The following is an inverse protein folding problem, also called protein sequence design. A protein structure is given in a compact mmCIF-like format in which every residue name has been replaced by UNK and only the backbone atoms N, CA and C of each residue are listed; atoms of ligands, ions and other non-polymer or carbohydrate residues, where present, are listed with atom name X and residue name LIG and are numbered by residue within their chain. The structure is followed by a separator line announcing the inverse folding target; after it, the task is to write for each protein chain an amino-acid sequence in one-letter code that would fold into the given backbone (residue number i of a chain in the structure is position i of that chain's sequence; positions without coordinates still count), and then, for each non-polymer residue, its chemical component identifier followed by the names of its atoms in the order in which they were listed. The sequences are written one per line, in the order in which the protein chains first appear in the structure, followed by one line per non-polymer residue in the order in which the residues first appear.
data_IF_596125306556
#
_entry.id   IF_596125306556
#
_cell.length_a   1.000
_cell.length_b   1.000
_cell.length_c   1.000
_cell.angle_alpha   90.00
_cell.angle_beta   90.00
_cell.angle_gamma   90.00
#
_symmetry.space_group_name_H-M   'P 1'
#
loop_
_entity.id
_entity.type
_entity.pdbx_description
1 polymer ?
#
# COMPACT_ATOMS: atom_id res chain seq x y z
N UNK A 1 12.83 -14.98 17.38
CA UNK A 1 11.39 -14.22 17.50
C UNK A 1 10.35 -14.74 16.49
N UNK A 2 9.14 -15.35 16.56
CA UNK A 2 8.49 -15.23 16.20
C UNK A 2 7.41 -13.74 16.12
N UNK A 3 7.12 -13.41 14.88
CA UNK A 3 6.35 -12.32 15.02
C UNK A 3 4.95 -12.21 14.25
N UNK A 4 3.79 -12.48 14.97
CA UNK A 4 2.64 -12.23 14.06
C UNK A 4 2.61 -10.90 13.89
N UNK A 5 2.28 -10.67 12.24
CA UNK A 5 2.16 -9.10 11.27
C UNK A 5 0.56 -9.63 10.92
N UNK A 6 0.19 -8.25 11.49
CA UNK A 6 -1.35 -7.98 11.26
C UNK A 6 -1.57 -6.99 10.45
N UNK A 7 -2.50 -7.35 9.68
CA UNK A 7 -3.35 -6.17 8.39
C UNK A 7 -4.55 -6.27 8.54
N UNK A 8 -5.43 -5.17 9.35
CA UNK A 8 -6.45 -5.25 9.73
C UNK A 8 -7.11 -4.09 8.08
N UNK A 9 -7.63 -4.70 7.27
CA UNK A 9 -9.23 -3.76 6.63
C UNK A 9 -10.50 -3.67 7.04
N UNK A 10 -11.34 -2.75 6.32
CA UNK A 10 -12.44 -2.70 6.55
C UNK A 10 -13.34 -3.95 6.87
N UNK A 11 -13.06 -4.86 6.06
CA UNK A 11 -13.79 -6.44 5.41
C UNK A 11 -12.61 -7.30 5.63
N UNK A 12 -11.46 -7.35 6.24
CA UNK A 12 -10.74 -8.23 5.86
C UNK A 12 -9.45 -8.27 6.79
N UNK A 13 -8.63 -9.32 6.98
CA UNK A 13 -7.97 -9.45 8.14
C UNK A 13 -6.75 -10.68 7.35
N UNK A 14 -5.50 -9.53 7.25
CA UNK A 14 -4.02 -10.55 6.44
C UNK A 14 -3.52 -11.26 7.73
N UNK A 15 -3.37 -11.77 7.98
CA UNK A 15 -2.13 -12.46 8.98
C UNK A 15 -0.21 -13.32 8.42
N UNK A 16 0.12 -13.18 9.05
CA UNK A 16 1.58 -13.75 8.90
C UNK A 16 2.01 -14.22 9.99
N UNK A 17 2.81 -15.33 10.54
CA UNK A 17 3.73 -15.86 11.68
C UNK A 17 5.52 -16.22 10.98
N UNK A 18 5.74 -15.00 10.97
CA UNK A 18 7.22 -14.40 10.74
C UNK A 18 8.40 -15.28 11.99
N UNK A 19 9.50 -15.83 11.51
CA UNK A 19 10.18 -15.89 12.63
C UNK A 19 11.47 -14.59 11.70
N UNK A 20 12.27 -14.07 12.47
CA UNK A 20 13.14 -13.33 12.59
C UNK A 20 14.54 -13.33 13.52
N UNK A 21 15.84 -13.36 13.04
CA UNK A 21 16.17 -12.67 11.83
C UNK A 21 15.82 -13.90 10.42
N UNK A 22 15.80 -14.65 10.36
CA UNK A 22 15.29 -15.91 8.97
C UNK A 22 14.57 -14.91 8.07
N UNK A 23 13.79 -14.18 8.45
CA UNK A 23 12.64 -14.15 7.53
C UNK A 23 12.15 -15.19 6.87
N UNK A 24 11.67 -16.35 7.53
CA UNK A 24 11.11 -17.54 7.64
C UNK A 24 9.45 -17.19 8.32
N UNK A 25 9.36 -17.30 6.55
CA UNK A 25 7.05 -17.49 6.60
C UNK A 25 6.43 -18.74 7.08
N UNK A 26 6.12 -18.81 8.33
CA UNK A 26 5.76 -19.89 9.13
C UNK A 26 4.17 -20.51 8.61
N UNK A 27 3.71 -19.09 8.51
CA UNK A 27 2.25 -19.57 7.74
C UNK A 27 1.58 -18.01 7.27
N UNK A 28 1.02 -17.85 6.47
CA UNK A 28 0.08 -17.05 5.50
C UNK A 28 -1.39 -17.35 6.37
N UNK A 29 -2.24 -16.16 6.02
CA UNK A 29 -3.61 -16.26 6.32
C UNK A 29 -4.40 -15.18 5.93
N UNK A 30 -5.58 -15.11 5.39
CA UNK A 30 -6.75 -13.92 5.23
C UNK A 30 -7.87 -14.74 5.82
N UNK A 31 -8.59 -13.17 6.40
CA UNK A 31 -10.17 -13.21 5.99
C UNK A 31 -10.59 -12.41 5.86
N UNK A 32 -11.52 -12.89 4.84
CA UNK A 32 -12.67 -11.98 3.97
C UNK A 32 -13.93 -12.02 3.99
N UNK A 33 -14.33 -11.13 3.95
CA UNK A 33 -15.96 -10.45 3.78
C UNK A 33 -16.11 -10.72 5.76
N UNK A 34 -15.42 -9.75 6.43
CA UNK A 34 -15.99 -9.63 7.86
C UNK A 34 -16.97 -8.72 8.13
N UNK A 35 -17.66 -9.18 8.88
CA UNK A 35 -19.21 -8.56 8.54
C UNK A 35 -20.57 -9.23 8.12
N UNK A 36 -19.97 -10.51 7.88
CA UNK A 36 -20.76 -11.21 6.97
C UNK A 36 -20.95 -12.63 7.59
N UNK A 37 -22.16 -13.67 7.40
CA UNK A 37 -22.20 -14.54 7.69
C UNK A 37 -21.40 -15.83 6.64
N UNK A 38 -21.20 -15.44 5.67
CA UNK A 38 -20.46 -16.21 4.59
C UNK A 38 -18.91 -15.72 4.63
N UNK A 39 -18.56 -15.28 5.76
CA UNK A 39 -16.54 -14.90 5.31
C UNK A 39 -15.71 -16.12 5.27
N UNK A 40 -15.06 -15.84 4.37
CA UNK A 40 -13.98 -16.54 3.79
C UNK A 40 -12.81 -16.44 4.64
N UNK A 41 -12.77 -18.05 5.29
CA UNK A 41 -11.46 -17.90 6.14
C UNK A 41 -10.10 -18.90 5.22
N UNK A 42 -9.00 -18.39 4.92
CA UNK A 42 -8.00 -18.94 4.42
C UNK A 42 -6.78 -19.12 5.15
N UNK A 43 -6.14 -20.24 5.37
CA UNK A 43 -4.49 -20.42 5.79
C UNK A 43 -4.30 -21.41 5.31
N UNK A 44 -2.66 -20.90 5.14
CA UNK A 44 -1.59 -21.91 4.08
C UNK A 44 -0.50 -21.82 5.79
N UNK A 45 -0.02 -23.34 5.56
CA UNK A 45 1.08 -23.44 6.30
C UNK A 45 2.05 -24.12 5.23
N UNK A 46 3.02 -23.92 4.79
CA UNK A 46 4.05 -24.09 3.59
C UNK A 46 3.01 -24.09 1.96
N UNK A 47 3.17 -25.47 1.81
CA UNK A 47 2.11 -26.28 0.26
C UNK A 47 0.36 -26.50 0.74
N UNK A 48 0.23 -26.39 2.04
CA UNK A 48 -1.06 -26.85 2.52
C UNK A 48 -1.50 -25.46 2.98
N UNK A 49 -3.08 -25.75 2.16
CA UNK A 49 -3.97 -24.71 2.01
C UNK A 49 -5.34 -25.26 2.92
N UNK A 50 -6.00 -24.58 3.66
CA UNK A 50 -7.10 -24.63 4.68
C UNK A 50 -8.44 -23.08 3.82
N UNK A 51 -9.32 -23.79 3.70
CA UNK A 51 -10.59 -23.12 3.89
C UNK A 51 -11.23 -23.80 4.21
N UNK A 52 -12.18 -22.44 4.96
CA UNK A 52 -13.79 -22.63 5.04
C UNK A 52 -14.47 -20.91 5.31
N UNK A 53 -16.05 -21.79 5.30
CA UNK A 53 -17.01 -20.86 5.03
C UNK A 53 -17.77 -20.30 6.34
N UNK A 54 -17.21 -19.46 6.89
CA UNK A 54 -18.25 -19.39 8.24
C UNK A 54 -18.51 -18.05 8.33
N UNK A 55 -19.52 -17.90 9.82
CA UNK A 55 -19.91 -16.26 10.15
C UNK A 55 -18.82 -15.74 11.00
N UNK A 56 -17.85 -14.57 10.22
CA UNK A 56 -16.88 -14.07 11.13
C UNK A 56 -17.83 -12.10 11.33
N UNK A 57 -18.73 -12.32 12.31
CA UNK A 57 -19.40 -10.92 12.42
C UNK A 57 -18.19 -9.65 12.31
N UNK A 58 -17.64 -9.71 13.22
CA UNK A 58 -16.69 -8.46 13.23
C UNK A 58 -14.77 -9.30 13.50
N UNK A 59 -13.81 -7.93 13.37
CA UNK A 59 -12.31 -8.27 13.47
C UNK A 59 -12.16 -8.99 14.93
N UNK A 60 -13.24 -8.96 16.10
CA UNK A 60 -12.58 -10.16 17.54
C UNK A 60 -13.18 -11.26 16.83
N UNK A 61 -13.93 -11.52 16.20
CA UNK A 61 -13.92 -13.34 16.18
C UNK A 61 -13.10 -13.56 14.83
N UNK A 62 -12.62 -12.32 14.16
CA UNK A 62 -11.54 -13.02 13.12
C UNK A 62 -10.70 -13.48 13.84
N UNK A 63 -10.14 -12.36 14.46
CA UNK A 63 -8.76 -12.65 15.24
C UNK A 63 -8.89 -13.76 16.37
N UNK A 64 -9.87 -14.15 17.13
CA UNK A 64 -9.60 -15.07 17.89
C UNK A 64 -10.02 -16.56 16.90
N UNK A 65 -10.63 -16.27 15.89
CA UNK A 65 -10.49 -17.45 14.87
C UNK A 65 -8.98 -17.76 14.08
N UNK A 66 -8.25 -16.54 14.12
CA UNK A 66 -7.31 -16.65 13.75
C UNK A 66 -6.17 -17.31 15.09
N UNK A 67 -6.17 -16.97 16.07
CA UNK A 67 -5.85 -17.22 17.48
C UNK A 67 -5.53 -18.95 17.41
N UNK A 68 -7.29 -19.36 17.52
CA UNK A 68 -7.57 -20.84 16.91
C UNK A 68 -6.55 -21.76 16.58
N UNK A 69 -6.71 -21.10 15.50
CA UNK A 69 -5.86 -21.63 13.92
C UNK A 69 -4.40 -21.65 14.32
N UNK A 70 -4.04 -21.01 14.73
CA UNK A 70 -2.32 -21.02 14.70
C UNK A 70 -2.10 -21.56 16.10
N UNK A 71 -2.65 -22.07 16.81
CA UNK A 71 -2.76 -23.23 18.16
C UNK A 71 -3.63 -24.77 17.45
N UNK A 72 -3.11 -24.98 16.50
CA UNK A 72 -4.03 -25.91 15.79
C UNK A 72 -3.37 -26.88 16.00
N UNK A 73 -3.15 -28.39 16.15
CA UNK A 73 -2.17 -29.59 16.20
C UNK A 73 -1.86 -29.53 14.76
N UNK A 74 -2.64 -29.66 13.99
CA UNK A 74 -2.77 -30.18 12.40
C UNK A 74 -1.98 -28.92 11.60
N UNK A 75 -2.47 -27.72 11.57
CA UNK A 75 -2.55 -26.87 10.49
C UNK A 75 -1.70 -25.54 11.63
N UNK A 76 -2.05 -25.73 12.70
CA UNK A 76 -1.03 -24.28 13.47
C UNK A 76 0.01 -24.75 13.30
N UNK A 77 0.86 -23.13 14.02
CA UNK A 77 2.26 -23.00 13.64
C UNK A 77 2.64 -22.66 15.14
N UNK A 78 2.52 -22.49 16.02
CA UNK A 78 2.62 -22.07 17.44
C UNK A 78 2.07 -23.23 18.44
N UNK A 79 2.34 -23.83 19.40
CA UNK A 79 1.56 -24.67 20.58
C UNK A 79 1.47 -23.55 21.76
N UNK A 80 1.80 -22.51 22.05
CA UNK A 80 1.04 -21.40 22.98
C UNK A 80 1.01 -20.11 22.27
N UNK A 81 -0.10 -19.44 23.08
CA UNK A 81 0.41 -17.80 22.68
C UNK A 81 1.34 -17.02 22.57
N UNK A 82 2.14 -17.45 23.35
CA UNK A 82 3.10 -16.75 24.33
C UNK A 82 4.64 -17.14 23.63
N UNK A 83 4.10 -18.08 22.24
CA UNK A 83 5.66 -18.40 21.01
C UNK A 83 5.69 -17.22 20.28
N UNK A 84 4.58 -16.03 20.79
CA UNK A 84 4.41 -15.10 20.00
C UNK A 84 4.98 -13.82 20.77
N UNK A 85 6.25 -13.62 20.61
CA UNK A 85 6.86 -12.59 21.21
C UNK A 85 6.76 -11.02 20.59
N UNK A 86 6.01 -10.70 19.40
CA UNK A 86 5.39 -9.38 18.64
C UNK A 86 4.87 -9.29 18.26
N UNK A 87 3.92 -8.38 17.96
CA UNK A 87 2.55 -8.66 17.14
C UNK A 87 2.65 -7.35 16.33
N UNK A 88 2.70 -7.41 15.08
CA UNK A 88 3.29 -6.32 14.09
C UNK A 88 1.85 -5.46 13.56
N UNK A 89 1.36 -4.37 13.51
CA UNK A 89 0.26 -4.22 12.94
C UNK A 89 0.69 -3.09 11.95
N UNK A 90 0.33 -3.20 10.56
CA UNK A 90 0.16 -2.14 9.84
C UNK A 90 -1.20 -0.94 10.62
N UNK A 91 -0.32 0.03 10.54
CA UNK A 91 -1.30 1.26 10.46
C UNK A 91 -1.35 1.93 9.68
N UNK A 92 -2.94 2.70 9.30
CA UNK A 92 -2.66 3.69 7.58
C UNK A 92 -2.11 4.91 7.42
N UNK A 93 -2.41 6.05 9.01
CA UNK A 93 -2.21 7.00 9.09
C UNK A 93 -1.49 7.23 10.52
N UNK A 94 -0.13 7.79 10.63
CA UNK A 94 0.14 8.20 11.99
C UNK A 94 0.54 9.57 12.27
N UNK A 95 0.00 10.24 11.34
CA UNK A 95 -0.07 11.77 11.25
C UNK A 95 1.57 12.38 11.33
N UNK A 96 1.75 13.73 11.74
CA UNK A 96 3.05 14.12 12.15
C UNK A 96 3.59 13.53 13.36
N UNK A 97 3.24 13.10 14.43
CA UNK A 97 3.18 12.86 15.68
C UNK A 97 4.29 11.29 15.42
N UNK A 98 3.93 10.53 14.72
CA UNK A 98 4.80 8.96 14.82
C UNK A 98 5.05 9.25 13.52
N UNK A 99 6.60 9.29 12.93
CA UNK A 99 7.21 9.06 11.96
C UNK A 99 7.94 7.90 11.43
N UNK A 100 7.94 6.82 12.70
CA UNK A 100 9.14 5.95 12.86
C UNK A 100 8.18 4.78 13.85
N UNK A 101 8.65 3.36 13.67
CA UNK A 101 8.03 2.20 13.92
C UNK A 101 7.73 2.35 16.05
N UNK A 102 6.96 2.07 16.40
CA UNK A 102 6.84 2.44 17.87
C UNK A 102 6.16 1.17 18.88
N UNK A 103 6.60 0.97 19.79
CA UNK A 103 5.72 -0.14 20.73
C UNK A 103 4.47 0.62 20.66
N UNK A 104 3.02 -0.24 20.73
CA UNK A 104 1.68 0.69 21.30
C UNK A 104 1.93 0.77 23.07
N UNK A 105 1.18 2.26 22.89
CA UNK A 105 0.61 2.48 24.50
C UNK A 105 -0.35 3.27 24.36
N UNK A 106 -1.13 3.83 25.46
CA UNK A 106 -2.14 4.25 25.63
C UNK A 106 -2.14 5.93 23.95
N UNK A 107 -1.03 6.60 24.26
CA UNK A 107 -0.61 7.64 22.99
C UNK A 107 -0.53 7.54 21.82
N UNK A 108 0.10 6.15 21.42
CA UNK A 108 -0.35 5.74 20.32
C UNK A 108 -1.64 5.50 19.88
N UNK A 109 -2.35 4.82 20.50
CA UNK A 109 -3.75 4.59 20.13
C UNK A 109 -4.56 5.67 20.23
N UNK A 110 -4.41 6.62 21.38
CA UNK A 110 -5.06 7.88 20.97
C UNK A 110 -4.79 8.82 20.46
N UNK A 111 -3.50 8.78 19.42
CA UNK A 111 -3.18 9.50 18.19
C UNK A 111 -3.92 8.80 16.90
N UNK A 112 -4.12 7.18 16.73
CA UNK A 112 -4.57 6.41 15.64
C UNK A 112 -6.08 6.94 15.68
N UNK A 113 -6.79 7.03 16.74
CA UNK A 113 -8.18 7.71 17.14
C UNK A 113 -7.97 8.97 16.67
N UNK A 114 -7.66 9.82 17.15
CA UNK A 114 -8.06 11.24 16.27
C UNK A 114 -7.33 11.61 14.92
N UNK A 115 -7.02 10.51 14.35
CA UNK A 115 -6.74 10.43 12.85
C UNK A 115 -8.03 10.09 12.04
N UNK A 116 -9.05 9.05 12.70
CA UNK A 116 -10.24 8.70 12.19
C UNK A 116 -10.22 8.97 10.70
N UNK A 117 -10.70 10.39 10.85
CA UNK A 117 -10.94 11.32 9.96
C UNK A 117 -10.25 11.28 8.76
N UNK A 118 -8.92 11.31 8.79
CA UNK A 118 -7.67 11.15 7.47
C UNK A 118 -7.77 9.89 7.26
N UNK A 119 -7.90 9.17 7.79
CA UNK A 119 -7.89 7.31 6.91
C UNK A 119 -9.29 6.82 7.93
N UNK A 120 -10.65 7.33 7.10
CA UNK A 120 -11.99 6.40 8.25
C UNK A 120 -11.95 5.00 7.60
N UNK A 121 -11.57 4.45 6.28
CA UNK A 121 -11.95 3.21 6.11
C UNK A 121 -10.50 2.12 6.37
N UNK A 122 -9.45 2.81 7.56
CA UNK A 122 -8.56 2.28 7.59
C UNK A 122 -8.10 2.36 9.05
N UNK A 123 -7.50 3.26 9.55
CA UNK A 123 -7.44 3.74 11.03
C UNK A 123 -8.17 3.17 12.10
N UNK A 124 -9.81 2.90 12.04
CA UNK A 124 -11.10 2.20 12.76
C UNK A 124 -10.33 0.79 12.85
N UNK A 125 -10.13 0.45 11.82
CA UNK A 125 -9.56 -1.11 11.82
C UNK A 125 -8.54 -1.71 12.60
N UNK A 126 -7.39 -0.91 12.27
CA UNK A 126 -5.96 -1.05 12.49
C UNK A 126 -6.06 -1.02 14.11
N UNK A 127 -7.14 0.28 14.63
CA UNK A 127 -6.84 -0.18 15.76
C UNK A 127 -8.08 -1.01 16.75
N UNK A 128 -8.86 -1.16 16.24
CA UNK A 128 -9.64 -2.44 16.42
C UNK A 128 -8.46 -3.68 16.88
N UNK A 129 -8.14 -4.12 15.81
CA UNK A 129 -7.02 -5.16 15.41
C UNK A 129 -5.68 -5.21 17.11
N UNK A 130 -5.47 -3.79 17.06
CA UNK A 130 -4.62 -4.03 17.69
C UNK A 130 -4.97 -3.93 19.51
N UNK A 131 -6.10 -3.35 19.96
CA UNK A 131 -6.88 -3.53 20.76
C UNK A 131 -7.29 -5.17 20.91
N UNK A 132 -7.83 -5.92 20.49
CA UNK A 132 -7.91 -7.66 20.17
C UNK A 132 -6.83 -8.02 20.38
N UNK A 133 -5.78 -7.48 19.36
CA UNK A 133 -4.62 -8.57 19.44
C UNK A 133 -3.99 -8.55 21.15
N UNK A 134 -4.09 -7.04 22.37
CA UNK A 134 -3.61 -7.64 23.03
C UNK A 134 -4.08 -8.27 24.42
N UNK A 135 -5.78 -8.56 23.84
CA UNK A 135 -6.37 -9.66 24.48
C UNK A 135 -5.96 -10.72 24.78
N UNK A 136 -5.85 -11.07 23.44
CA UNK A 136 -5.31 -12.69 22.83
C UNK A 136 -3.95 -12.97 23.49
N UNK A 137 -2.67 -12.02 22.60
CA UNK A 137 -1.18 -12.36 22.80
C UNK A 137 -0.87 -11.18 24.12
N UNK A 138 -1.26 -11.67 24.94
CA UNK A 138 -0.72 -11.01 26.24
C UNK A 138 0.38 -10.78 26.37
N UNK A 139 1.41 -11.24 26.53
CA UNK A 139 2.70 -11.62 26.50
C UNK A 139 3.62 -10.91 25.38
N UNK A 140 2.93 -10.88 23.98
CA UNK A 140 3.79 -9.95 23.24
C UNK A 140 3.65 -8.77 23.03
N UNK A 141 4.61 -8.03 22.60
CA UNK A 141 4.94 -6.45 22.51
C UNK A 141 3.95 -6.01 20.98
N UNK A 142 3.25 -5.29 21.47
CA UNK A 142 2.16 -4.62 20.22
C UNK A 142 3.12 -3.59 19.58
N UNK A 143 3.50 -3.65 18.11
CA UNK A 143 4.40 -2.87 17.58
C UNK A 143 3.31 -2.05 16.22
N UNK A 144 3.27 -0.96 16.19
CA UNK A 144 2.52 -0.12 14.93
C UNK A 144 3.70 0.47 13.89
N UNK A 145 3.11 0.11 12.69
CA UNK A 145 4.06 0.40 11.72
C UNK A 145 3.45 1.27 11.20
N UNK A 146 3.63 2.34 10.66
CA UNK A 146 2.70 3.39 10.17
C UNK A 146 3.31 3.58 8.98
N UNK A 147 1.61 3.63 7.43
CA UNK A 147 2.19 3.71 6.03
C UNK A 147 2.63 5.17 5.90
N UNK A 148 1.97 6.37 6.85
CA UNK A 148 3.11 7.61 6.61
C UNK A 148 4.74 7.84 6.85
N UNK A 149 5.22 6.90 7.61
CA UNK A 149 6.39 6.60 8.38
C UNK A 149 7.50 6.83 7.12
N UNK A 150 7.90 6.15 6.23
CA UNK A 150 8.84 6.64 5.40
C UNK A 150 8.69 7.65 5.03
N UNK A 151 7.64 8.13 4.64
CA UNK A 151 7.48 9.12 3.44
C UNK A 151 7.80 11.00 4.65
N UNK A 152 8.15 11.25 6.15
CA UNK A 152 8.34 11.74 6.67
C UNK A 152 10.04 12.19 5.99
N UNK A 153 10.35 12.25 5.34
CA UNK A 153 11.93 12.35 5.26
C UNK A 153 11.84 13.60 4.18
N UNK A 154 10.56 13.94 3.57
CA UNK A 154 10.19 14.52 2.51
C UNK A 154 10.48 16.20 2.92
N UNK A 155 11.12 17.11 2.40
CA UNK A 155 11.39 18.32 2.66
C UNK A 155 10.14 19.03 2.77
N UNK A 156 10.39 20.49 3.08
CA UNK A 156 9.10 21.28 3.38
C UNK A 156 8.44 21.62 1.65
N UNK A 157 9.09 21.69 0.69
CA UNK A 157 8.60 22.03 -0.77
C UNK A 157 7.83 20.91 -0.96
N UNK A 158 8.15 19.82 -0.78
CA UNK A 158 7.14 18.47 -1.16
C UNK A 158 5.87 18.73 -0.40
N UNK A 159 5.79 18.68 0.89
CA UNK A 159 4.65 18.25 1.59
C UNK A 159 4.27 19.63 2.04
N UNK A 160 4.20 20.84 1.62
CA UNK A 160 3.43 22.26 2.29
C UNK A 160 2.17 22.00 0.90
N UNK A 161 1.22 22.57 1.25
CA UNK A 161 0.26 22.92 0.51
C UNK A 161 0.39 24.66 -0.07
N UNK A 162 0.11 24.91 -0.50
CA UNK A 162 0.32 26.48 -1.12
C UNK A 162 -1.08 27.42 -0.30
N UNK A 163 -1.41 26.96 1.17
CA UNK A 163 -2.36 27.65 1.60
C UNK A 163 -1.62 28.81 2.50
N UNK A 164 -2.27 29.36 3.53
CA UNK A 164 -1.66 29.91 4.75
C UNK A 164 -0.90 29.27 5.69
N UNK A 165 0.04 29.62 6.23
CA UNK A 165 0.96 28.86 7.19
C UNK A 165 0.21 28.17 8.16
N UNK A 166 -0.39 28.80 8.43
CA UNK A 166 -1.35 28.29 10.08
C UNK A 166 -1.94 26.71 9.99
N UNK A 167 -2.44 26.54 8.62
CA UNK A 167 -2.81 25.33 8.22
C UNK A 167 -2.19 24.54 8.49
N UNK A 168 -0.84 24.58 8.06
CA UNK A 168 0.34 23.50 8.38
C UNK A 168 0.91 23.67 10.16
N UNK A 169 0.93 24.85 10.67
CA UNK A 169 1.32 24.57 11.79
C UNK A 169 0.66 24.54 12.97
N UNK A 170 -0.42 24.85 13.05
CA UNK A 170 -1.75 24.42 13.67
C UNK A 170 -2.63 23.14 13.67
N UNK A 171 -2.63 22.87 12.63
CA UNK A 171 -3.34 22.08 12.15
C UNK A 171 -3.03 20.86 11.46
N UNK A 172 -1.53 20.88 10.81
CA UNK A 172 -0.90 19.87 10.46
C UNK A 172 -1.19 19.41 9.12
N UNK A 173 -1.91 20.55 8.38
CA UNK A 173 -2.37 19.75 7.18
C UNK A 173 -0.85 20.06 5.70
N UNK A 174 -0.48 19.07 5.56
CA UNK A 174 0.07 18.36 4.97
C UNK A 174 0.24 17.19 4.10
N UNK A 175 0.97 17.13 2.91
CA UNK A 175 1.02 16.04 2.29
C UNK A 175 2.06 15.02 3.64
N UNK A 176 1.37 13.70 3.35
CA UNK A 176 1.86 12.78 4.45
C UNK A 176 2.47 11.57 3.84
N UNK A 177 1.63 10.49 2.88
CA UNK A 177 2.01 9.86 1.97
C UNK A 177 1.46 8.33 2.32
N UNK A 178 1.34 7.28 1.59
CA UNK A 178 0.80 6.16 2.44
C UNK A 178 1.72 5.18 1.38
N UNK A 179 1.35 3.67 1.46
CA UNK A 179 2.02 2.64 0.92
C UNK A 179 3.78 2.59 1.14
N UNK A 180 3.90 3.07 2.58
CA UNK A 180 5.25 4.14 3.35
C UNK A 180 6.41 2.25 3.23
N UNK A 181 5.30 1.88 3.77
CA UNK A 181 5.76 0.54 4.33
C UNK A 181 6.54 -0.56 2.50
N UNK A 182 5.29 -1.02 1.71
CA UNK A 182 6.27 -1.08 0.05
C UNK A 182 6.55 -0.57 -0.37
N UNK A 183 6.54 0.74 -0.49
CA UNK A 183 8.01 1.78 -1.15
C UNK A 183 9.33 1.81 -0.45
N UNK A 184 9.14 1.11 0.84
CA UNK A 184 10.55 1.09 1.82
C UNK A 184 11.07 -0.12 1.26
N UNK A 185 10.56 -1.11 1.27
CA UNK A 185 10.67 -2.71 0.90
C UNK A 185 11.17 -2.81 -0.45
N UNK A 186 10.59 -1.94 -1.12
CA UNK A 186 10.99 -2.55 -2.94
C UNK A 186 11.73 -1.28 -3.17
N UNK A 187 12.58 0.15 -2.56
CA UNK A 187 13.32 0.78 -2.99
C UNK A 187 14.44 0.22 -2.52
N UNK A 188 14.91 -0.35 -1.23
CA UNK A 188 15.41 -1.40 -0.53
C UNK A 188 15.90 -2.42 -1.09
N UNK A 189 14.95 -3.10 -1.63
CA UNK A 189 16.07 -4.37 -2.78
C UNK A 189 15.90 -3.73 -3.86
N UNK A 190 15.49 -2.88 -4.53
CA UNK A 190 16.12 -1.91 -5.75
C UNK A 190 17.83 -1.22 -5.59
N UNK A 191 17.66 -0.82 -4.31
CA UNK A 191 19.45 -0.12 -3.90
C UNK A 191 20.15 -1.69 -3.98
N UNK A 192 19.59 -2.39 -3.42
CA UNK A 192 20.82 -3.91 -2.90
C UNK A 192 21.20 -4.36 -4.63
N UNK A 193 19.58 -4.48 -5.41
CA UNK A 193 19.75 -5.81 -6.71
C UNK A 193 20.66 -3.89 -7.44
N UNK A 194 20.75 -2.99 -7.76
CA UNK A 194 22.00 -2.03 -8.26
C UNK A 194 23.23 -1.81 -7.93
N UNK A 195 23.53 -2.36 -6.34
CA UNK A 195 24.53 -2.43 -5.92
C UNK A 195 25.26 -0.76 -5.80
N UNK A 196 24.10 0.18 -5.56
CA UNK A 196 24.91 1.64 -5.37
C UNK A 196 24.42 1.73 -4.05
N UNK A 197 25.53 2.78 -3.66
CA UNK A 197 25.47 3.64 -1.86
C UNK A 197 24.46 4.60 -2.43
N UNK A 198 24.53 5.92 -3.64
CA UNK A 198 23.53 6.81 -4.04
C UNK A 198 23.02 6.08 -5.08
N UNK A 199 21.88 6.32 -5.08
CA UNK A 199 20.54 6.06 -5.70
C UNK A 199 19.27 7.02 -6.08
N UNK A 200 18.75 7.02 -7.59
CA UNK A 200 17.75 7.61 -7.61
C UNK A 200 16.81 6.85 -8.24
N UNK A 201 15.66 6.57 -7.48
CA UNK A 201 14.80 5.14 -7.89
C UNK A 201 13.48 6.09 -7.50
N UNK A 202 12.44 5.55 -8.69
CA UNK A 202 10.97 5.81 -8.76
C UNK A 202 10.25 4.31 -8.22
N UNK A 203 9.42 4.36 -7.01
CA UNK A 203 8.87 3.44 -7.00
C UNK A 203 7.27 3.80 -7.22
N UNK A 204 6.65 2.66 -7.80
CA UNK A 204 5.36 2.57 -8.76
C UNK A 204 4.21 1.38 -8.48
N UNK A 205 4.14 1.50 -7.07
CA UNK A 205 2.83 1.09 -6.21
C UNK A 205 1.58 0.73 -7.36
N UNK A 206 1.01 -0.03 -7.63
CA UNK A 206 0.12 -0.20 -8.39
C UNK A 206 -1.02 -1.29 -8.11
N UNK A 207 -2.25 -1.10 -7.32
CA UNK A 207 -2.61 -2.08 -6.93
C UNK A 207 -3.70 -1.32 -6.83
N UNK A 208 -4.92 -1.78 -5.79
CA UNK A 208 -6.35 -1.31 -5.85
C UNK A 208 -6.93 0.73 -5.39
N UNK A 209 -5.20 0.68 -4.44
CA UNK A 209 -4.69 1.66 -4.31
C UNK A 209 -3.74 1.79 -5.05
N UNK A 210 -3.30 3.09 -5.78
CA UNK A 210 -1.84 3.35 -6.39
C UNK A 210 -1.25 4.80 -5.80
N UNK A 211 -0.30 4.51 -6.03
CA UNK A 211 1.12 5.45 -5.36
C UNK A 211 2.48 5.39 -6.11
N UNK A 212 2.85 6.32 -6.09
CA UNK A 212 4.43 6.52 -6.39
C UNK A 212 5.21 7.89 -5.71
N UNK A 213 6.33 7.13 -5.28
CA UNK A 213 7.21 8.09 -4.52
C UNK A 213 8.55 8.08 -5.08
N UNK A 214 9.22 9.37 -5.02
CA UNK A 214 10.82 9.66 -5.44
C UNK A 214 11.44 9.56 -4.37
N UNK A 215 12.67 8.72 -4.41
CA UNK A 215 13.40 8.24 -3.56
C UNK A 215 15.21 8.46 -3.77
N UNK A 216 15.31 8.88 -3.05
CA UNK A 216 17.07 9.33 -2.85
C UNK A 216 17.74 8.80 -1.98
N UNK A 217 18.73 8.22 -2.41
CA UNK A 217 19.77 7.39 -1.45
C UNK A 217 18.42 6.82 -0.06
N UNK A 218 17.68 5.55 -0.17
CA UNK A 218 16.86 5.06 0.41
C UNK A 218 15.91 6.72 1.40
N UNK A 219 16.09 7.24 1.14
CA UNK A 219 14.54 8.15 1.59
C UNK A 219 13.94 9.09 0.57
N UNK A 220 13.06 8.63 1.09
CA UNK A 220 11.44 9.45 0.19
C UNK A 220 11.77 11.26 0.19
N UNK A 221 11.20 11.73 -0.95
CA UNK A 221 11.39 13.01 -1.16
C UNK A 221 10.72 13.75 -1.62
N UNK A 222 9.60 12.84 -2.64
CA UNK A 222 8.55 12.82 -3.01
C UNK A 222 7.32 11.70 -3.52
N UNK A 223 5.84 12.24 -2.87
CA UNK A 223 4.73 11.16 -3.14
C UNK A 223 3.68 11.71 -3.34
N UNK A 224 3.14 10.28 -3.78
CA UNK A 224 1.79 11.26 -5.16
C UNK A 224 0.82 11.21 -4.34
N UNK A 225 0.65 10.87 -3.29
CA UNK A 225 -0.48 10.73 -1.88
C UNK A 225 0.02 11.43 -1.46
N UNK A 226 -1.36 12.54 -0.81
CA UNK A 226 -1.11 13.88 0.04
C UNK A 226 -1.75 13.44 1.14
N UNK A 227 -2.78 14.36 1.60
CA UNK A 227 -3.23 14.31 3.13
C UNK A 227 -3.66 13.36 3.58
N UNK A 228 -4.56 12.81 2.47
CA UNK A 228 -5.24 11.65 2.75
C UNK A 228 -5.04 10.38 1.19
N UNK A 229 -5.19 8.97 1.45
CA UNK A 229 -4.91 8.43 0.49
C UNK A 229 -5.89 8.40 -1.16
N UNK A 230 -6.21 9.49 -1.25
CA UNK A 230 -7.21 9.60 -2.46
C UNK A 230 -6.49 10.41 -3.52
N UNK A 231 -5.34 11.38 -3.37
CA UNK A 231 -5.32 12.05 -4.11
C UNK A 231 -3.51 11.54 -5.12
N UNK A 232 -3.52 12.50 -6.16
CA UNK A 232 -2.15 11.45 -7.11
C UNK A 232 -2.63 10.59 -8.25
N UNK A 233 -2.55 9.50 -7.97
CA UNK A 233 -3.04 8.49 -9.29
C UNK A 233 -4.26 8.50 -9.63
N UNK A 234 -4.68 7.61 -10.50
CA UNK A 234 -5.91 6.81 -10.76
C UNK A 234 -6.05 5.46 -10.10
N UNK A 235 -7.27 5.25 -8.96
CA UNK A 235 -6.99 3.74 -8.37
C UNK A 235 -8.69 3.39 -9.28
N UNK A 236 -9.15 1.97 -8.11
CA UNK A 236 -9.78 1.08 -8.82
C UNK A 236 -11.07 2.39 -8.01
N UNK A 237 -11.48 2.54 -7.04
CA UNK A 237 -12.91 3.51 -7.16
C UNK A 237 -12.32 4.89 -6.51
N UNK A 238 -11.10 5.40 -6.68
CA UNK A 238 -10.92 6.53 -5.74
C UNK A 238 -10.13 8.02 -7.37
N UNK A 239 -10.52 9.02 -7.41
CA UNK A 239 -10.64 9.54 -8.37
C UNK A 239 -8.90 9.93 -8.37
N UNK A 240 -8.26 10.02 -7.46
CA UNK A 240 -6.62 10.76 -7.84
C UNK A 240 -7.02 12.35 -8.13
N UNK A 241 -5.84 12.76 -8.53
CA UNK A 241 -5.81 14.36 -8.86
C UNK A 241 -7.19 14.92 -9.55
N UNK A 242 -7.68 15.91 -8.94
CA UNK A 242 -8.75 16.62 -9.50
C UNK A 242 -8.52 18.12 -9.02
N UNK A 243 -9.10 18.87 -10.49
CA UNK A 243 -9.35 20.38 -9.92
C UNK A 243 -9.98 20.37 -8.94
N UNK A 244 -10.03 21.27 -7.75
CA UNK A 244 -10.68 21.97 -6.35
C UNK A 244 -11.64 22.71 -7.05
N UNK A 245 -11.75 23.35 -8.08
CA UNK A 245 -12.84 24.17 -8.70
C UNK A 245 -14.09 22.99 -8.74
N UNK A 246 -13.50 22.15 -9.42
CA UNK A 246 -15.00 20.74 -10.13
C UNK A 246 -15.60 20.26 -8.48
N UNK A 247 -14.76 20.03 -6.96
CA UNK A 247 -15.60 19.35 -5.97
C UNK A 247 -16.79 21.06 -5.39
N UNK A 248 -16.18 22.34 -5.55
CA UNK A 248 -16.90 23.68 -5.02
C UNK A 248 -18.34 23.92 -6.54
N UNK A 249 -17.71 23.22 -7.38
CA UNK A 249 -18.72 23.13 -8.73
C UNK A 249 -20.29 22.06 -8.46
N UNK A 250 -19.73 21.00 -8.04
CA UNK A 250 -20.02 19.90 -7.53
C UNK A 250 -21.21 20.36 -6.15
N UNK A 251 -20.47 21.03 -5.92
CA UNK A 251 -21.09 21.17 -3.74
C UNK A 251 -22.49 22.55 -4.64
N UNK A 252 -21.57 23.41 -5.05
CA UNK A 252 -22.59 24.67 -5.29
C UNK A 252 -23.75 24.58 -6.30
N UNK A 253 -23.07 24.47 -7.43
CA UNK A 253 -24.47 24.53 -8.84
C UNK A 253 -25.14 23.08 -9.05
N UNK A 254 -24.43 22.17 -8.48
CA UNK A 254 -25.10 20.17 -8.34
C UNK A 254 -25.82 20.33 -7.06
N UNK A 255 -25.63 20.91 -5.79
CA UNK A 255 -26.45 20.90 -4.72
C UNK A 255 -26.01 20.02 -4.26
N UNK A 256 -24.52 19.19 -4.28
CA UNK A 256 -24.15 18.06 -3.60
C UNK A 256 -23.99 18.45 -2.10
N UNK A 257 -24.01 17.76 -1.33
CA UNK A 257 -23.55 17.63 0.41
C UNK A 257 -22.04 17.61 -0.02
N UNK A 258 -21.23 18.07 0.92
CA UNK A 258 -20.27 17.31 1.13
C UNK A 258 -19.57 15.68 1.26
N UNK A 259 -20.97 14.97 2.03
CA UNK A 259 -20.70 13.83 2.11
C UNK A 259 -20.52 12.98 1.16
N UNK A 260 -21.56 13.82 0.18
CA UNK A 260 -22.15 13.06 -1.36
C UNK A 260 -20.48 13.23 -2.01
N UNK A 261 -20.13 14.25 -2.24
CA UNK A 261 -19.08 14.53 -2.81
C UNK A 261 -17.62 13.62 -2.37
N UNK A 262 -18.11 13.99 -1.21
CA UNK A 262 -16.60 12.57 -0.47
C UNK A 262 -16.99 11.24 -1.18
N UNK A 263 -17.91 11.00 -0.89
CA UNK A 263 -18.58 9.23 -1.69
C UNK A 263 -18.08 9.04 -3.10
N UNK A 264 -18.65 10.39 -3.84
CA UNK A 264 -18.52 9.85 -5.09
C UNK A 264 -17.03 10.46 -5.80
N UNK A 265 -15.69 10.60 -5.06
CA UNK A 265 -14.69 10.33 -5.06
C UNK A 265 -13.92 9.88 -4.37
N UNK A 266 -14.15 8.73 -3.53
CA UNK A 266 -13.56 8.07 -3.21
C UNK A 266 -14.10 6.59 -3.45
N UNK A 267 -15.50 6.58 -3.77
CA UNK A 267 -16.02 5.01 -3.86
C UNK A 267 -16.76 5.17 -5.47
N UNK A 268 -17.32 5.60 -6.53
CA UNK A 268 -17.59 6.24 -7.53
C UNK A 268 -16.65 6.35 -8.32
N UNK A 269 -15.93 6.81 -8.70
CA UNK A 269 -14.88 7.64 -9.36
C UNK A 269 -13.64 6.55 -9.68
N UNK A 270 -12.35 6.66 -9.96
CA UNK A 270 -11.47 5.85 -10.66
C UNK A 270 -11.79 5.16 -11.78
N UNK A 271 -11.43 3.92 -11.72
CA UNK A 271 -11.81 2.65 -13.03
C UNK A 271 -12.94 2.64 -12.82
N UNK A 272 -13.55 2.58 -12.10
CA UNK A 272 -15.14 2.23 -11.55
C UNK A 272 -15.79 3.37 -12.16
N UNK A 273 -15.83 4.62 -11.84
CA UNK A 273 -15.95 5.86 -12.18
C UNK A 273 -16.32 5.51 -14.10
N UNK A 274 -15.46 5.27 -14.82
CA UNK A 274 -15.10 5.41 -15.82
C UNK A 274 -15.65 3.86 -16.49
N UNK A 275 -15.07 2.58 -16.32
CA UNK A 275 -15.58 1.62 -16.74
C UNK A 275 -16.52 1.07 -16.30
N UNK A 276 -17.59 1.26 -15.02
CA UNK A 276 -18.08 -0.09 -14.52
C UNK A 276 -17.41 -0.53 -13.69
N UNK A 277 -16.62 -1.44 -14.15
CA UNK A 277 -15.62 -2.07 -13.12
C UNK A 277 -14.42 -1.75 -12.31
N UNK A 278 -13.68 -2.35 -11.17
CA UNK A 278 -12.87 -1.70 -10.72
C UNK A 278 -11.50 -2.95 -10.33
N UNK A 279 -11.75 -3.80 -11.25
CA UNK A 279 -10.67 -4.69 -11.34
C UNK A 279 -9.59 -4.60 -12.67
N UNK A 280 -8.90 -4.64 -12.62
CA UNK A 280 -7.84 -4.21 -13.52
C UNK A 280 -7.82 -5.72 -14.47
N UNK A 281 -8.35 -6.70 -14.40
CA UNK A 281 -8.05 -8.10 -15.00
C UNK A 281 -9.31 -7.67 -15.93
N UNK A 282 -10.29 -7.60 -15.47
CA UNK A 282 -11.84 -7.59 -16.46
C UNK A 282 -12.09 -6.20 -17.14
N UNK A 283 -11.27 -4.89 -16.74
CA UNK A 283 -11.09 -3.62 -17.33
C UNK A 283 -10.02 -3.93 -18.90
N UNK A 284 -9.25 -5.15 -18.82
CA UNK A 284 -8.15 -5.56 -19.24
C UNK A 284 -8.76 -6.72 -20.86
N UNK A 285 -9.12 -7.33 -19.87
CA UNK A 285 -9.77 -8.23 -21.16
C UNK A 285 -11.34 -7.46 -21.58
N UNK A 286 -12.02 -6.32 -21.25
CA UNK A 286 -13.04 -6.20 -21.91
C UNK A 286 -12.29 -5.13 -22.84
N UNK A 287 -11.26 -4.19 -22.67
CA UNK A 287 -10.50 -3.28 -23.67
C UNK A 287 -9.70 -4.11 -24.84
N UNK A 288 -9.32 -5.42 -24.56
CA UNK A 288 -9.08 -6.37 -25.90
C UNK A 288 -9.84 -6.93 -26.71
N UNK A 289 -11.45 -6.76 -25.39
CA UNK A 289 -12.30 -7.16 -26.83
C UNK A 289 -13.09 -5.99 -27.43
N UNK A 290 -12.43 -4.85 -27.81
CA UNK A 290 -12.72 -3.84 -27.96
C UNK A 290 -13.92 -2.55 -27.16
N UNK A 291 -14.02 -2.52 -25.67
CA UNK A 291 -14.38 -2.01 -25.18
C UNK A 291 -13.64 -0.15 -25.27
N UNK A 292 -14.28 0.79 -25.71
CA UNK A 292 -13.39 2.17 -25.61
C UNK A 292 -13.43 3.03 -24.52
N UNK A 293 -14.31 2.69 -23.20
CA UNK A 293 -14.43 3.12 -22.14
C UNK A 293 -13.66 2.75 -21.40
N UNK A 294 -13.06 1.12 -21.40
CA UNK A 294 -12.01 0.45 -20.84
C UNK A 294 -10.99 0.84 -21.59
N UNK A 295 -10.77 0.76 -22.49
CA UNK A 295 -9.34 1.27 -23.53
C UNK A 295 -9.31 2.63 -23.12
N UNK A 296 -9.93 3.89 -22.90
CA UNK A 296 -9.65 4.88 -22.36
C UNK A 296 -9.19 5.34 -20.90
N UNK A 297 -9.64 4.29 -20.45
CA UNK A 297 -9.70 4.15 -18.67
C UNK A 297 -8.19 3.79 -18.36
N UNK A 298 -7.71 2.60 -19.40
CA UNK A 298 -6.21 2.72 -19.54
C UNK A 298 -5.24 3.56 -20.20
N UNK A 299 -5.57 3.98 -20.98
CA UNK A 299 -5.15 5.62 -21.74
C UNK A 299 -4.67 6.06 -20.61
N UNK A 300 -5.80 6.75 -19.90
CA UNK A 300 -5.78 7.81 -18.86
C UNK A 300 -4.59 7.40 -17.37
N UNK A 301 -5.13 6.19 -17.06
CA UNK A 301 -4.38 5.88 -16.09
C UNK A 301 -2.66 5.73 -16.63
N UNK A 302 -2.74 5.50 -17.25
CA UNK A 302 -1.19 5.34 -17.86
C UNK A 302 -0.53 6.57 -18.20
N UNK A 303 -1.38 7.38 -18.87
CA UNK A 303 -1.22 8.66 -18.69
C UNK A 303 -0.72 9.70 -17.91
N UNK A 304 -1.60 9.59 -16.54
CA UNK A 304 -1.31 9.70 -15.55
C UNK A 304 0.35 9.46 -14.50
N UNK A 305 0.38 8.10 -14.64
CA UNK A 305 1.55 7.52 -14.32
C UNK A 305 2.92 7.91 -15.07
N UNK A 306 2.91 8.54 -15.88
CA UNK A 306 3.44 9.10 -17.06
C UNK A 306 4.37 10.51 -17.19
N UNK A 307 3.14 11.44 -16.25
CA UNK A 307 3.29 12.76 -15.78
C UNK A 307 4.30 12.45 -14.80
N UNK A 308 3.30 11.49 -13.61
CA UNK A 308 5.04 11.46 -12.30
C UNK A 308 5.69 10.95 -12.56
N UNK A 309 6.20 10.32 -13.25
CA UNK A 309 7.52 9.57 -13.94
C UNK A 309 8.75 10.67 -14.00
N UNK A 310 7.79 11.39 -14.98
CA UNK A 310 8.40 12.83 -15.60
C UNK A 310 8.50 13.93 -14.58
N UNK A 311 7.67 14.40 -13.59
CA UNK A 311 8.05 15.07 -12.54
C UNK A 311 8.57 14.77 -11.31
N UNK A 312 8.77 13.07 -11.05
CA UNK A 312 9.91 12.80 -9.95
C UNK A 312 11.44 12.74 -10.68
N UNK A 313 11.68 12.42 -11.88
CA UNK A 313 12.92 12.20 -12.86
C UNK A 313 13.18 14.02 -12.69
N UNK A 314 12.54 15.07 -13.08
CA UNK A 314 12.81 16.14 -12.79
C UNK A 314 13.15 16.39 -11.27
N UNK A 315 12.58 16.25 -10.20
CA UNK A 315 12.78 16.31 -8.83
C UNK A 315 14.62 15.46 -8.48
N UNK A 316 14.27 14.20 -8.68
CA UNK A 316 15.36 13.34 -8.61
C UNK A 316 16.76 14.16 -9.25
N UNK A 317 16.46 14.91 -10.00
CA UNK A 317 17.64 15.14 -11.42
C UNK A 317 18.56 14.37 -11.99
N UNK A 318 17.67 12.74 -11.95
CA UNK A 318 18.48 12.25 -12.36
C UNK A 318 17.82 10.45 -12.54
N UNK A 319 18.08 9.62 -12.73
CA UNK A 319 17.32 8.46 -12.33
C UNK A 319 17.99 7.15 -12.77
N UNK A 320 17.96 6.17 -11.66
CA UNK A 320 18.72 4.72 -11.70
C UNK A 320 17.69 4.08 -12.05
N UNK A 321 16.28 3.75 -11.24
CA UNK A 321 15.52 3.26 -11.90
C UNK A 321 14.45 3.33 -11.96
N UNK A 322 13.12 3.19 -11.94
CA UNK A 322 11.81 2.66 -12.11
C UNK A 322 11.40 0.93 -11.32
N UNK A 323 10.69 1.44 -10.65
CA UNK A 323 10.18 0.16 -9.40
C UNK A 323 8.51 -0.41 -9.66
N UNK A 324 8.08 -1.30 -10.74
CA UNK A 324 6.52 -2.06 -10.84
C UNK A 324 6.51 -2.77 -9.47
N UNK A 325 5.41 -2.94 -8.65
CA UNK A 325 5.19 -3.34 -7.67
C UNK A 325 3.55 -3.65 -7.60
N UNK A 326 3.39 -4.22 -6.44
CA UNK A 326 1.84 -4.51 -6.03
C UNK A 326 0.84 -5.32 -6.76
N UNK A 327 -0.22 -5.68 -6.84
CA UNK A 327 -1.17 -6.51 -7.81
C UNK A 327 -0.90 -6.19 -9.13
N UNK A 328 -1.26 -5.23 -9.24
CA UNK A 328 -1.80 -4.17 -10.77
C UNK A 328 0.08 -4.45 -11.19
N UNK A 329 1.00 -3.55 -10.45
CA UNK A 329 2.42 -3.70 -11.00
C UNK A 329 2.90 -4.34 -11.31
N UNK A 330 2.94 -5.88 -10.73
CA UNK A 330 3.37 -6.98 -10.88
C UNK A 330 3.06 -7.87 -11.96
N UNK A 331 1.68 -7.75 -12.23
CA UNK A 331 1.25 -8.96 -13.08
C UNK A 331 0.81 -8.63 -14.19
N UNK A 332 0.08 -6.91 -14.18
CA UNK A 332 -0.23 -6.43 -15.44
C UNK A 332 0.87 -5.66 -16.32
N UNK A 333 1.17 -6.51 -17.37
CA UNK A 333 1.90 -6.28 -18.78
C UNK A 333 1.57 -5.31 -19.15
N UNK A 334 0.58 -4.85 -19.74
CA UNK A 334 -0.57 -3.75 -20.38
C UNK A 334 0.23 -2.72 -19.65
N UNK A 335 -0.40 -2.52 -18.77
CA UNK A 335 0.07 -1.50 -17.73
C UNK A 335 1.69 -1.06 -18.00
N UNK A 336 2.37 -1.76 -17.57
CA UNK A 336 3.64 -1.32 -17.46
C UNK A 336 4.20 -1.04 -18.77
N UNK A 337 3.84 -1.70 -20.06
CA UNK A 337 4.05 -1.10 -21.23
C UNK A 337 3.30 0.16 -21.49
N UNK A 338 2.46 0.51 -21.10
CA UNK A 338 1.39 2.06 -21.66
C UNK A 338 2.07 2.44 -20.65
N UNK A 339 2.67 2.89 -19.07
CA UNK A 339 3.59 3.21 -18.57
C UNK A 339 4.41 3.69 -19.03
N UNK A 340 5.56 2.72 -19.19
CA UNK A 340 6.82 3.34 -20.00
C UNK A 340 6.79 3.46 -21.75
N UNK A 341 5.89 4.16 -22.35
CA UNK A 341 5.31 4.80 -23.50
C UNK A 341 6.05 5.75 -23.71
N UNK A 342 6.88 6.09 -24.77
CA UNK A 342 7.14 7.24 -25.17
C UNK A 342 8.30 8.66 -24.21
N UNK A 343 9.21 7.56 -23.78
CA UNK A 343 9.57 7.72 -22.74
C UNK A 343 11.21 7.64 -22.93
N UNK A 344 11.61 7.36 -24.10
CA UNK A 344 13.23 7.25 -24.46
C UNK A 344 14.17 8.00 -24.41
N UNK A 345 13.63 9.39 -24.10
CA UNK A 345 14.31 10.56 -24.10
C UNK A 345 14.59 10.64 -22.23
N UNK A 346 14.33 10.26 -21.64
CA UNK A 346 14.69 9.98 -20.18
C UNK A 346 15.40 8.64 -19.84
N UNK A 347 15.84 7.89 -21.18
CA UNK A 347 16.46 7.11 -20.56
C UNK A 347 15.69 5.86 -20.36
N UNK A 348 14.47 5.57 -20.34
CA UNK A 348 13.33 4.52 -20.10
C UNK A 348 13.13 4.18 -21.69
N UNK A 349 13.45 2.79 -22.22
CA UNK A 349 12.82 2.03 -22.74
C UNK A 349 12.82 0.47 -22.14
N UNK A 350 11.12 -0.09 -22.53
CA UNK A 350 11.10 -1.21 -22.25
C UNK A 350 11.20 -2.24 -23.21
N UNK A 351 11.51 -3.48 -22.77
CA UNK A 351 11.75 -4.73 -23.68
C UNK A 351 10.20 -5.73 -23.66
N UNK A 352 9.93 -5.66 -24.89
CA UNK A 352 8.55 -5.93 -24.87
C UNK A 352 8.32 -7.37 -24.22
N UNK A 353 9.46 -8.60 -24.57
CA UNK A 353 9.80 -10.09 -24.34
C UNK A 353 9.98 -10.09 -22.50
N UNK A 354 10.90 -9.52 -22.42
CA UNK A 354 10.90 -9.44 -20.73
C UNK A 354 9.61 -8.81 -19.55
N UNK A 355 9.02 -7.66 -20.43
CA UNK A 355 7.78 -7.01 -19.99
C UNK A 355 6.59 -8.37 -19.52
N UNK A 356 6.98 -9.77 -20.83
CA UNK A 356 5.39 -11.08 -20.94
C UNK A 356 5.74 -11.95 -19.60
N UNK A 357 7.60 -11.74 -18.82
CA UNK A 357 7.63 -12.96 -18.37
C UNK A 357 7.06 -12.80 -17.04
N UNK A 358 6.05 -13.38 -15.97
CA UNK A 358 5.76 -13.59 -14.96
C UNK A 358 7.05 -14.18 -13.68
N UNK A 359 6.99 -13.60 -12.81
CA UNK A 359 8.11 -14.24 -12.03
C UNK A 359 7.45 -13.54 -10.28
N UNK A 360 7.95 -14.34 -9.44
CA UNK A 360 7.64 -14.17 -7.97
C UNK A 360 9.09 -13.66 -7.40
N UNK A 361 10.15 -13.28 -8.41
CA UNK A 361 11.42 -13.14 -7.55
C UNK A 361 11.60 -11.61 -8.86
N UNK A 362 12.89 -10.74 -8.26
CA UNK A 362 12.93 -9.49 -8.87
C UNK A 362 12.92 -9.78 -10.41
N UNK A 363 12.98 -9.03 -11.27
CA UNK A 363 13.34 -8.94 -12.70
C UNK A 363 13.68 -7.61 -13.49
N UNK A 364 14.21 -7.35 -14.24
CA UNK A 364 14.70 -6.41 -14.92
C UNK A 364 13.69 -6.45 -16.63
N UNK A 365 13.12 -5.73 -16.90
CA UNK A 365 12.37 -5.44 -17.99
C UNK A 365 12.57 -4.75 -19.20
N UNK A 366 13.80 -3.32 -18.55
CA UNK A 366 14.15 -2.57 -20.10
C UNK A 366 14.70 -3.53 -21.09
N UNK A 367 15.23 -2.68 -22.29
CA UNK A 367 15.79 -3.01 -23.47
C UNK A 367 17.77 -2.90 -23.02
N UNK A 368 18.42 -3.36 -23.85
CA UNK A 368 19.67 -3.24 -23.83
C UNK A 368 20.51 -1.70 -23.79
N UNK A 369 19.80 -0.97 -24.17
CA UNK A 369 20.24 0.38 -24.77
C UNK A 369 19.71 1.12 -23.29
N UNK A 370 18.63 0.82 -22.48
CA UNK A 370 18.14 1.90 -21.44
C UNK A 370 18.87 1.89 -20.37
N UNK A 371 19.09 3.71 -20.14
CA UNK A 371 20.35 4.05 -19.23
C UNK A 371 19.38 3.58 -17.90
N UNK A 372 18.13 3.81 -18.13
CA UNK A 372 17.51 3.58 -16.58
C UNK A 372 17.23 2.27 -16.58
N UNK A 373 17.18 1.66 -15.46
CA UNK A 373 16.95 0.27 -15.02
C UNK A 373 15.22 0.14 -15.16
N UNK A 374 14.77 -1.09 -15.40
CA UNK A 374 13.08 -1.28 -14.96
C UNK A 374 12.91 -2.24 -14.41
N UNK A 375 12.59 -2.56 -13.05
CA UNK A 375 12.85 -3.02 -12.38
C UNK A 375 10.96 -4.08 -12.09
N UNK A 376 10.55 -5.06 -11.93
CA UNK A 376 9.67 -5.51 -10.87
C UNK A 376 9.88 -6.12 -9.88
N UNK A 377 9.65 -5.65 -8.81
CA UNK A 377 9.74 -6.07 -7.30
C UNK A 377 8.66 -6.44 -6.72
N UNK A 378 7.92 -7.70 -6.30
CA UNK A 378 6.90 -8.07 -5.66
C UNK A 378 7.07 -7.57 -4.28
N UNK A 379 6.03 -6.63 -3.84
CA UNK A 379 6.41 -6.31 -1.90
C UNK A 379 5.71 -7.06 -1.34
N UNK A 380 6.54 -7.10 -0.34
CA UNK A 380 6.00 -8.17 0.76
C UNK A 380 5.93 -7.09 1.90
N UNK A 381 5.06 -6.86 2.30
CA UNK A 381 4.72 -5.42 3.39
C UNK A 381 4.67 -5.88 4.91
N UNK A 382 5.09 -7.47 4.94
CA UNK A 382 4.71 -7.87 5.98
C UNK A 382 5.61 -8.42 6.73
N UNK A 383 6.84 -8.83 5.76
CA UNK A 383 8.60 -9.02 5.96
C UNK A 383 8.98 -7.71 6.55
N UNK A 384 8.21 -6.72 5.59
CA UNK A 384 8.69 -5.08 6.13
C UNK A 384 8.70 -4.80 7.72
N UNK A 385 6.88 -5.44 8.14
CA UNK A 385 6.42 -5.20 9.10
C UNK A 385 6.87 -5.92 10.34
N UNK A 386 7.40 -6.89 9.94
CA UNK A 386 8.36 -8.13 10.68
C UNK A 386 10.00 -7.42 11.21
N UNK A 387 10.71 -6.89 10.14
CA UNK A 387 11.69 -6.73 10.08
C UNK A 387 11.73 -5.32 11.49
N UNK A 388 10.86 -4.06 11.10
CA UNK A 388 10.64 -3.39 11.59
C UNK A 388 10.81 -3.31 13.48
N UNK A 389 9.70 -4.54 13.18
CA UNK A 389 9.48 -5.28 14.75
C UNK A 389 10.71 -5.32 15.04
N UNK A 390 11.00 -6.81 14.43
CA UNK A 390 12.44 -6.98 14.85
C UNK A 390 13.21 -6.25 15.37
N UNK A 391 13.65 -5.24 14.76
CA UNK A 391 15.04 -3.80 14.73
C UNK A 391 14.46 -3.67 16.07
N UNK A 392 13.18 -2.75 16.30
CA UNK A 392 12.84 -2.14 17.40
C UNK A 392 13.01 -2.79 18.99
N UNK A 393 13.00 -4.00 18.54
CA UNK A 393 13.36 -4.69 20.14
C UNK A 393 14.16 -5.39 20.19
N UNK A 394 15.40 -5.41 19.77
CA UNK A 394 16.85 -5.54 19.71
C UNK A 394 17.77 -4.76 20.13
#
# INVERSE_FOLDING_TARGET
MNILVLNAGSSSLKYQVIEMPSETVKCVGLVERIGMEDAIFTHEKGTKEYSEILPILNHEVGLQKIAKTLLNAEIGVISSVDEIEAVGHRVVHGGSKFSKTVIVNKEVKENIRNLFDLAPLHNPANLTGIEIAETIFTSAKQIAIFDTAFHQTMPKEAYQYAIPNSYLEEHKIRAYGFHGTSHKYVSEKAIAYLGKESSKIITIHLGNGCSMAAIENGKCIETSMGFSPTNGLIMGTRAGDIDQSVIFFLMKKLNQSADEVNNLLQKESGMKGLTGFSDLREIEENAVNGDEKCINALKLASHRIRKFIGSYTAILNGLDAIVFTAGIGENSVLTRKMACENLEFLGIELNINKNEIRSKNTREIQSLTSNVKILVIPTNEEIEIAKQSYQLLK
#
